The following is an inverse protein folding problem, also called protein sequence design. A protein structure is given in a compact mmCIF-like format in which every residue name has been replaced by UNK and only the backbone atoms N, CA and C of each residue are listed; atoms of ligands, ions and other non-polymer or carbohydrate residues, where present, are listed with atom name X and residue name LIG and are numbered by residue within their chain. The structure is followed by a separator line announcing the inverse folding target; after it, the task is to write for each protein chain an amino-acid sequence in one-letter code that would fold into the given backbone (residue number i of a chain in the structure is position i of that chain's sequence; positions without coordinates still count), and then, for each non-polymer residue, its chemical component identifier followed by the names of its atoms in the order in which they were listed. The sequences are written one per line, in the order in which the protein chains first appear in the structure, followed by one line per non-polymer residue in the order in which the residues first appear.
data_IF_415855110088
#
_entry.id   IF_415855110088
#
_cell.length_a   1.000
_cell.length_b   1.000
_cell.length_c   1.000
_cell.angle_alpha   90.00
_cell.angle_beta   90.00
_cell.angle_gamma   90.00
#
_symmetry.space_group_name_H-M   'P 1'
#
loop_
_entity.id
_entity.type
_entity.pdbx_description
1 polymer ?
#
# COMPACT_ATOMS: atom_id res chain seq x y z
N UNK A 1 1.01 -32.16 -6.70
CA UNK A 1 0.14 -32.21 -8.00
C UNK A 1 0.38 -30.54 -7.91
N UNK A 2 1.10 -30.22 -9.30
CA UNK A 2 1.43 -29.02 -9.49
C UNK A 2 0.43 -27.90 -9.42
N UNK A 3 0.49 -26.69 -9.25
CA UNK A 3 -0.39 -26.03 -9.34
C UNK A 3 -0.49 -24.93 -10.62
N UNK A 4 -1.68 -25.21 -10.90
CA UNK A 4 -1.79 -24.87 -12.72
C UNK A 4 -1.53 -23.36 -12.76
N UNK A 5 -1.33 -22.86 -13.45
CA UNK A 5 -0.16 -21.66 -13.92
C UNK A 5 -1.29 -20.69 -14.21
N UNK A 6 -2.74 -20.59 -14.56
CA UNK A 6 -3.48 -19.56 -14.43
C UNK A 6 -3.85 -19.00 -13.00
N UNK A 7 -3.78 -19.91 -11.85
CA UNK A 7 -3.59 -19.44 -10.54
C UNK A 7 -2.64 -19.11 -9.96
N UNK A 8 -1.30 -19.33 -9.95
CA UNK A 8 -0.04 -18.62 -9.67
C UNK A 8 -0.05 -17.12 -10.34
N UNK A 9 -0.39 -16.96 -11.49
CA UNK A 9 -0.56 -15.59 -12.15
C UNK A 9 -1.44 -14.91 -11.72
N UNK A 10 -2.78 -15.31 -10.99
CA UNK A 10 -3.98 -14.36 -10.36
C UNK A 10 -3.18 -14.47 -9.27
N UNK A 11 -2.61 -15.44 -8.17
CA UNK A 11 -2.29 -15.05 -6.89
C UNK A 11 -1.17 -14.03 -6.91
N UNK A 12 -0.12 -13.84 -8.29
CA UNK A 12 0.77 -13.05 -8.36
C UNK A 12 0.30 -11.82 -8.26
N UNK A 13 -0.76 -11.64 -9.43
CA UNK A 13 -1.74 -10.01 -9.50
C UNK A 13 -2.03 -9.81 -8.18
N UNK A 14 -2.85 -10.41 -7.20
CA UNK A 14 -3.44 -10.23 -6.07
C UNK A 14 -1.94 -9.86 -5.31
N UNK A 15 -1.69 -10.45 -5.37
CA UNK A 15 -0.51 -10.11 -4.56
C UNK A 15 0.59 -8.89 -4.41
N UNK A 16 0.47 -8.60 -5.70
CA UNK A 16 1.19 -6.90 -6.16
C UNK A 16 0.12 -5.85 -6.10
N UNK A 17 -1.43 -5.97 -6.41
CA UNK A 17 -2.15 -5.37 -5.80
C UNK A 17 -2.34 -5.02 -4.32
N UNK A 18 -2.11 -5.68 -3.50
CA UNK A 18 -2.26 -5.99 -1.86
C UNK A 18 -1.42 -5.09 -1.83
N UNK A 19 0.11 -5.40 -2.01
CA UNK A 19 1.50 -4.73 -1.63
C UNK A 19 1.34 -3.06 -2.05
N UNK A 20 0.82 -2.65 -3.26
CA UNK A 20 0.40 -1.62 -3.94
C UNK A 20 -0.61 -0.88 -2.88
N UNK A 21 -1.55 -1.44 -2.92
CA UNK A 21 -2.83 -0.84 -1.50
C UNK A 21 -2.49 -0.64 -0.47
N UNK A 22 -1.31 -1.93 -0.14
CA UNK A 22 -0.22 -1.74 1.30
C UNK A 22 0.03 0.11 1.50
N UNK A 23 0.68 0.15 0.56
CA UNK A 23 1.88 1.40 0.27
C UNK A 23 1.05 2.61 -0.25
N UNK A 24 0.47 2.71 -1.02
CA UNK A 24 -0.73 3.58 -1.34
C UNK A 24 -1.45 4.44 -0.20
N UNK A 25 -2.02 3.31 0.86
CA UNK A 25 -2.90 3.45 1.48
C UNK A 25 -2.03 4.15 2.60
N UNK A 26 -0.95 3.45 3.13
CA UNK A 26 -0.27 3.97 4.24
C UNK A 26 0.64 5.43 4.10
N UNK A 27 0.61 5.31 2.79
CA UNK A 27 1.25 6.58 2.15
C UNK A 27 0.38 8.29 2.42
N UNK A 28 -1.11 7.97 2.33
CA UNK A 28 -2.14 8.83 2.28
C UNK A 28 -2.21 8.83 3.94
N UNK A 29 -2.56 8.15 4.28
CA UNK A 29 -2.43 7.78 5.77
C UNK A 29 -1.49 8.93 6.77
N UNK A 30 -0.25 8.91 6.33
CA UNK A 30 0.63 9.57 6.48
C UNK A 30 0.88 11.26 6.63
N UNK A 31 0.07 11.35 5.29
CA UNK A 31 0.21 12.90 4.23
C UNK A 31 -0.97 13.43 5.31
N UNK A 32 -1.89 12.35 6.04
CA UNK A 32 -3.18 13.46 6.52
C UNK A 32 -2.65 13.70 7.78
N UNK A 33 -1.14 13.52 8.50
CA UNK A 33 -0.55 14.26 9.51
C UNK A 33 -1.21 13.90 11.42
N UNK A 34 -2.07 12.49 10.87
CA UNK A 34 -3.32 12.33 12.05
C UNK A 34 -2.88 11.25 12.93
N UNK A 35 -2.68 11.14 14.25
CA UNK A 35 -2.19 10.27 15.21
C UNK A 35 -3.68 9.46 15.70
N UNK A 36 -3.46 7.83 15.96
CA UNK A 36 -4.85 6.95 16.45
C UNK A 36 -5.42 6.97 14.80
N UNK A 37 -6.70 6.27 15.67
CA UNK A 37 -7.92 5.81 14.58
C UNK A 37 -8.84 6.92 14.50
N UNK A 38 -9.07 7.51 13.45
CA UNK A 38 -9.76 8.44 12.70
C UNK A 38 -10.98 8.04 11.92
N UNK A 39 -11.95 7.76 11.68
CA UNK A 39 -12.80 7.11 10.75
C UNK A 39 -12.50 7.89 9.11
N UNK A 40 -12.62 9.53 9.22
CA UNK A 40 -12.83 10.36 8.25
C UNK A 40 -11.23 10.48 7.64
N UNK A 41 -10.23 10.25 7.97
CA UNK A 41 -9.15 9.93 7.74
C UNK A 41 -8.87 8.27 6.82
N UNK A 42 -9.73 7.40 7.87
CA UNK A 42 -9.72 6.19 7.39
C UNK A 42 -10.03 6.20 5.29
N UNK A 43 -11.46 6.35 5.26
CA UNK A 43 -12.22 6.79 4.36
C UNK A 43 -11.37 7.55 3.55
N UNK A 44 -10.91 8.55 3.94
CA UNK A 44 -10.17 9.41 2.97
C UNK A 44 -8.80 8.59 2.08
N UNK A 45 -7.73 7.61 3.05
CA UNK A 45 -7.24 6.93 2.71
C UNK A 45 -7.89 5.94 1.77
N UNK A 46 -8.83 5.54 1.70
CA UNK A 46 -9.27 4.54 0.61
C UNK A 46 -9.84 4.99 -0.27
N UNK A 47 -10.19 6.48 -0.69
CA UNK A 47 -10.80 6.88 -1.57
C UNK A 47 -9.80 7.50 -2.66
N UNK A 48 -8.37 7.64 -1.91
CA UNK A 48 -6.88 7.95 -2.22
C UNK A 48 -6.65 6.78 -3.10
N UNK A 49 -6.37 5.69 -1.80
CA UNK A 49 -5.94 4.52 -2.60
C UNK A 49 -6.82 4.08 -3.59
N UNK A 50 -8.01 4.15 -4.22
CA UNK A 50 -9.34 3.44 -4.74
C UNK A 50 -8.74 4.23 -6.13
N UNK A 51 -8.96 5.69 -6.42
CA UNK A 51 -8.63 6.65 -7.27
C UNK A 51 -7.01 6.16 -7.60
N UNK A 52 -5.89 5.76 -7.10
CA UNK A 52 -4.51 5.28 -7.95
C UNK A 52 -4.53 3.93 -7.74
N UNK A 53 -5.20 2.96 -7.71
CA UNK A 53 -5.49 1.76 -8.59
C UNK A 53 -6.04 2.11 -9.83
N UNK A 54 -6.79 2.97 -10.10
CA UNK A 54 -7.58 3.14 -11.68
C UNK A 54 -6.60 2.81 -12.57
N UNK A 55 -4.89 3.12 -12.63
CA UNK A 55 -4.80 2.62 -13.93
C UNK A 55 -4.12 1.18 -13.90
N UNK A 56 -4.49 0.67 -13.03
CA UNK A 56 -4.57 -1.05 -12.87
C UNK A 56 -5.46 -1.77 -13.61
N UNK A 57 -6.93 -1.25 -14.07
CA UNK A 57 -7.60 -1.39 -14.98
C UNK A 57 -7.19 -1.94 -16.28
N UNK A 58 -6.31 -1.55 -16.63
CA UNK A 58 -5.31 -1.65 -17.68
C UNK A 58 -4.41 -2.92 -17.58
N UNK A 59 -4.46 -3.38 -16.41
CA UNK A 59 -3.71 -4.88 -15.80
C UNK A 59 -4.31 -6.20 -15.89
N UNK A 60 -6.10 -6.34 -16.13
CA UNK A 60 -6.74 -7.16 -16.55
C UNK A 60 -6.46 -7.99 -17.66
N UNK A 61 -5.95 -7.36 -18.51
CA UNK A 61 -5.14 -8.34 -19.29
C UNK A 61 -4.51 -9.37 -19.00
N UNK A 62 -3.74 -9.00 -18.21
CA UNK A 62 -2.33 -10.28 -17.89
C UNK A 62 -3.69 -11.29 -17.03
N UNK A 63 -4.56 -10.76 -16.10
CA UNK A 63 -5.37 -11.94 -15.03
C UNK A 63 -5.60 -13.00 -16.26
N UNK A 64 -6.33 -12.83 -17.06
CA UNK A 64 -6.99 -13.44 -18.35
C UNK A 64 -6.08 -14.24 -19.10
N UNK A 65 -4.57 -13.60 -19.35
CA UNK A 65 -3.55 -13.74 -19.96
C UNK A 65 -3.27 -15.85 -20.26
N UNK A 66 -3.64 -16.37 -19.50
CA UNK A 66 -3.03 -17.73 -19.20
C UNK A 66 -4.80 -18.30 -19.84
N UNK A 67 -5.38 -18.05 -19.96
CA UNK A 67 -6.83 -18.57 -20.10
C UNK A 67 -7.29 -18.50 -21.54
N UNK A 68 -6.35 -17.25 -21.81
CA UNK A 68 -6.51 -16.68 -23.09
C UNK A 68 -5.95 -17.81 -24.42
N UNK A 69 -4.25 -17.91 -23.29
CA UNK A 69 -3.84 -18.72 -24.37
C UNK A 69 -4.15 -20.08 -24.41
N UNK A 70 -4.47 -20.52 -23.21
CA UNK A 70 -5.07 -22.15 -23.05
C UNK A 70 -6.26 -22.51 -24.03
N UNK A 71 -7.09 -21.44 -23.74
CA UNK A 71 -8.24 -21.54 -24.71
C UNK A 71 -8.76 -21.11 -25.94
N UNK A 72 -8.31 -20.23 -26.16
CA UNK A 72 -8.35 -19.54 -27.06
C UNK A 72 -7.07 -19.70 -28.16
N UNK A 73 -5.68 -19.39 -27.89
CA UNK A 73 -4.62 -19.09 -29.03
C UNK A 73 -4.10 -20.44 -29.40
N UNK A 74 -4.42 -21.16 -28.54
CA UNK A 74 -3.43 -22.26 -28.58
C UNK A 74 -5.04 -23.22 -29.50
N UNK A 75 -5.99 -23.73 -29.59
CA UNK A 75 -6.33 -23.90 -30.36
C UNK A 75 -6.70 -23.29 -31.44
N UNK A 76 -6.71 -21.98 -31.78
CA UNK A 76 -6.65 -21.28 -32.75
C UNK A 76 -5.45 -21.39 -33.75
N UNK A 77 -4.44 -21.61 -32.85
CA UNK A 77 -2.51 -22.07 -33.62
C UNK A 77 -2.79 -23.32 -33.99
N UNK A 78 -3.66 -23.93 -33.52
CA UNK A 78 -3.76 -25.70 -34.15
C UNK A 78 -4.18 -25.71 -35.31
N UNK A 79 -5.48 -25.00 -35.15
CA UNK A 79 -6.28 -24.57 -36.30
C UNK A 79 -5.75 -24.53 -37.35
N UNK A 80 -5.15 -22.99 -37.42
CA UNK A 80 -4.21 -22.38 -38.72
C UNK A 80 -3.34 -23.89 -39.21
N UNK A 81 -2.50 -24.73 -38.19
CA UNK A 81 -1.50 -25.85 -38.65
C UNK A 81 -2.69 -26.72 -39.00
N UNK A 82 -3.63 -27.02 -39.82
CA UNK A 82 -4.26 -28.20 -40.08
C UNK A 82 -4.40 -29.32 -38.87
N UNK A 83 -4.40 -29.27 -37.80
CA UNK A 83 -4.70 -29.98 -36.68
C UNK A 83 -5.76 -29.41 -35.79
N UNK A 84 -6.48 -30.61 -35.13
CA UNK A 84 -7.37 -30.59 -33.79
C UNK A 84 -6.83 -29.54 -32.93
N UNK A 85 -7.96 -28.55 -32.60
CA UNK A 85 -7.90 -27.77 -31.86
C UNK A 85 -7.95 -28.16 -30.30
N UNK A 86 -8.86 -29.50 -30.25
CA UNK A 86 -8.46 -30.36 -28.53
C UNK A 86 -7.45 -30.48 -28.19
N UNK A 87 -6.82 -32.04 -29.21
CA UNK A 87 -5.69 -33.00 -28.94
C UNK A 87 -5.01 -32.76 -29.53
N UNK A 88 -4.75 -31.73 -31.09
CA UNK A 88 -3.33 -31.24 -31.97
C UNK A 88 -3.07 -32.90 -32.88
N UNK A 89 -4.47 -33.71 -32.95
CA UNK A 89 -3.89 -34.40 -34.25
C UNK A 89 -3.78 -33.96 -35.75
N UNK A 90 -3.19 -34.51 -36.30
CA UNK A 90 -3.53 -33.72 -37.45
C UNK A 90 -4.52 -34.33 -38.48
N UNK A 91 -5.27 -33.00 -39.12
CA UNK A 91 -6.31 -33.34 -40.37
C UNK A 91 -5.94 -34.05 -41.33
N UNK A 92 -4.76 -34.27 -42.21
CA UNK A 92 -4.27 -34.22 -42.96
C UNK A 92 -4.60 -35.91 -43.25
N UNK A 93 -5.79 -36.30 -44.14
CA UNK A 93 -6.23 -38.04 -44.16
C UNK A 93 -7.33 -38.10 -43.33
N UNK A 94 -7.92 -37.27 -42.89
CA UNK A 94 -9.30 -37.35 -41.63
C UNK A 94 -10.22 -37.27 -42.96
N UNK A 95 -11.22 -38.30 -42.70
CA UNK A 95 -12.17 -38.30 -43.98
C UNK A 95 -13.78 -38.01 -43.29
N UNK A 96 -13.61 -38.24 -41.54
CA UNK A 96 -14.56 -37.75 -40.70
C UNK A 96 -14.25 -36.05 -39.83
N UNK A 97 -16.16 -35.75 -40.16
CA UNK A 97 -16.06 -34.51 -39.47
C UNK A 97 -15.99 -33.58 -38.14
N UNK A 98 -15.63 -35.33 -37.47
CA UNK A 98 -14.97 -35.60 -35.74
C UNK A 98 -13.43 -36.11 -36.07
N UNK A 99 -12.81 -35.22 -34.77
CA UNK A 99 -11.45 -36.16 -34.33
C UNK A 99 -11.77 -37.30 -33.95
N UNK A 100 -10.77 -38.29 -34.23
CA UNK A 100 -10.65 -39.42 -34.04
C UNK A 100 -10.34 -39.76 -32.71
N UNK A 101 -9.36 -39.01 -31.86
CA UNK A 101 -8.91 -39.17 -30.87
C UNK A 101 -9.38 -38.66 -29.71
N UNK A 102 -10.24 -37.67 -30.07
CA UNK A 102 -10.64 -36.50 -28.93
C UNK A 102 -12.10 -36.24 -28.90
N UNK A 103 -12.87 -36.85 -29.73
CA UNK A 103 -14.69 -36.28 -30.56
C UNK A 103 -14.72 -35.37 -31.08
N UNK A 104 -13.97 -34.07 -30.92
CA UNK A 104 -14.01 -32.91 -30.76
C UNK A 104 -14.34 -32.58 -32.73
N UNK A 105 -15.80 -32.17 -32.57
CA UNK A 105 -15.82 -31.49 -34.22
C UNK A 105 -14.40 -30.63 -34.84
N UNK A 106 -14.49 -30.70 -36.18
CA UNK A 106 -13.53 -29.91 -36.91
C UNK A 106 -13.79 -28.65 -37.30
N UNK A 107 -14.46 -27.73 -35.81
CA UNK A 107 -15.12 -26.92 -36.23
C UNK A 107 -13.96 -25.66 -36.04
N UNK A 108 -13.89 -24.33 -36.44
CA UNK A 108 -13.36 -23.05 -36.15
C UNK A 108 -13.14 -22.95 -34.74
N UNK A 109 -12.74 -22.59 -33.94
CA UNK A 109 -12.43 -22.00 -32.49
C UNK A 109 -13.19 -20.53 -32.69
N UNK A 110 -14.21 -20.27 -32.03
CA UNK A 110 -14.87 -19.23 -31.34
C UNK A 110 -13.49 -17.87 -31.12
N UNK A 111 -13.72 -16.71 -32.05
CA UNK A 111 -12.59 -15.42 -31.12
C UNK A 111 -13.00 -15.24 -29.82
N UNK A 112 -11.92 -14.83 -29.28
CA UNK A 112 -11.65 -14.39 -27.78
C UNK A 112 -12.81 -13.26 -27.52
N UNK A 113 -13.37 -12.80 -26.90
CA UNK A 113 -14.56 -11.89 -26.88
C UNK A 113 -14.42 -11.85 -25.01
N UNK A 114 -13.69 -10.17 -24.38
CA UNK A 114 -14.26 -9.83 -23.03
C UNK A 114 -15.24 -9.98 -23.29
N UNK A 115 -16.04 -10.56 -21.79
CA UNK A 115 -17.23 -10.79 -21.55
C UNK A 115 -17.24 -10.42 -19.60
N UNK A 116 -18.67 -9.82 -19.46
CA UNK A 116 -18.60 -10.12 -17.96
C UNK A 116 -18.21 -10.89 -17.04
N UNK A 117 -17.91 -11.88 -17.25
CA UNK A 117 -16.71 -12.91 -16.30
C UNK A 117 -15.66 -12.36 -16.22
N UNK A 118 -15.20 -11.65 -17.37
CA UNK A 118 -13.92 -11.47 -17.05
C UNK A 118 -13.96 -10.14 -16.21
N UNK A 119 -14.48 -9.22 -16.17
CA UNK A 119 -14.85 -7.92 -15.41
C UNK A 119 -14.96 -8.38 -14.02
N UNK A 120 -16.14 -8.98 -13.49
CA UNK A 120 -16.32 -9.83 -12.23
C UNK A 120 -15.35 -10.70 -11.61
N UNK A 121 -14.92 -11.18 -12.34
CA UNK A 121 -13.11 -11.37 -11.54
C UNK A 121 -12.44 -10.95 -11.26
N UNK A 122 -12.25 -9.47 -12.36
CA UNK A 122 -11.03 -8.48 -11.99
C UNK A 122 -11.32 -7.77 -10.68
N UNK A 123 -12.57 -7.19 -10.75
CA UNK A 123 -13.39 -6.78 -9.98
C UNK A 123 -13.45 -6.89 -8.66
N UNK A 124 -13.48 -8.90 -8.92
CA UNK A 124 -13.31 -9.19 -7.18
C UNK A 124 -11.76 -9.14 -6.85
N UNK A 125 -10.71 -8.94 -7.57
CA UNK A 125 -9.45 -9.73 -7.30
C UNK A 125 -8.88 -7.77 -6.52
N UNK A 126 -9.21 -6.84 -7.38
CA UNK A 126 -9.29 -5.34 -7.09
C UNK A 126 -10.09 -5.26 -5.09
N UNK A 127 -11.31 -5.44 -5.46
CA UNK A 127 -11.58 -5.26 -3.91
C UNK A 127 -10.84 -6.38 -2.90
N UNK A 128 -11.00 -7.34 -3.22
CA UNK A 128 -9.70 -8.50 -2.38
C UNK A 128 -8.74 -7.50 -2.05
N UNK A 129 -7.85 -7.24 -2.90
CA UNK A 129 -6.67 -6.12 -2.72
C UNK A 129 -6.75 -4.92 -1.62
N UNK A 130 -7.47 -4.13 -2.23
CA UNK A 130 -8.28 -3.26 -1.29
C UNK A 130 -8.25 -3.34 -0.11
N UNK A 131 -9.08 -4.12 0.05
CA UNK A 131 -9.52 -4.67 1.44
C UNK A 131 -8.45 -4.83 2.29
N UNK A 132 -7.57 -5.99 1.89
CA UNK A 132 -6.24 -6.61 2.42
C UNK A 132 -5.53 -5.53 3.06
N UNK A 133 -5.22 -5.07 1.85
CA UNK A 133 -4.01 -3.86 1.90
C UNK A 133 -4.16 -2.81 2.47
N UNK A 134 -5.57 -2.23 2.64
CA UNK A 134 -5.74 -1.39 3.34
C UNK A 134 -5.90 -1.55 4.93
N UNK A 135 -6.44 -2.83 4.94
CA UNK A 135 -6.18 -3.22 6.41
C UNK A 135 -4.67 -3.64 7.39
N UNK A 136 -3.75 -3.84 6.16
CA UNK A 136 -2.95 -4.52 6.78
C UNK A 136 -1.83 -2.90 7.41
N UNK A 137 -2.50 -2.03 5.92
CA UNK A 137 -1.68 -0.78 6.12
C UNK A 137 -2.30 -0.21 7.67
N UNK A 138 -3.05 0.39 8.27
CA UNK A 138 -3.97 0.70 9.02
C UNK A 138 -3.09 -0.22 10.44
N UNK A 139 -3.38 -1.45 10.02
CA UNK A 139 -2.54 -1.84 11.61
C UNK A 139 -1.38 -2.15 11.88
N UNK A 140 -0.35 -1.63 10.57
CA UNK A 140 1.09 -1.22 10.50
C UNK A 140 0.96 -0.09 11.39
N UNK A 141 0.24 0.95 10.75
CA UNK A 141 0.43 2.36 11.48
C UNK A 141 -0.48 2.08 12.68
N UNK A 142 -1.02 0.95 13.26
CA UNK A 142 -1.62 1.60 14.52
C UNK A 142 -0.21 0.82 15.34
N UNK A 143 0.43 -0.29 15.23
CA UNK A 143 1.37 -0.92 15.86
C UNK A 143 2.77 0.42 15.85
N UNK A 144 2.84 0.60 14.75
CA UNK A 144 4.64 1.49 14.86
C UNK A 144 3.78 2.74 16.18
N UNK A 145 2.51 3.71 15.91
CA UNK A 145 1.80 4.40 16.79
C UNK A 145 2.21 4.18 18.29
N UNK A 146 1.46 2.72 18.70
CA UNK A 146 1.59 1.97 19.44
C UNK A 146 3.33 1.86 20.58
N UNK A 147 3.85 1.42 19.34
CA UNK A 147 5.32 1.57 19.65
C UNK A 147 6.06 2.49 20.06
N UNK A 148 5.89 3.67 19.58
CA UNK A 148 6.29 4.63 19.52
C UNK A 148 5.72 5.39 21.05
N UNK A 149 4.33 5.42 21.68
CA UNK A 149 4.36 5.79 22.99
C UNK A 149 4.91 5.16 23.54
N UNK A 150 5.11 4.13 24.14
CA UNK A 150 5.94 3.04 24.95
C UNK A 150 7.14 3.45 25.06
N UNK A 151 7.97 4.24 23.81
CA UNK A 151 9.21 4.48 24.20
C UNK A 151 9.16 6.09 24.56
N UNK A 152 7.65 6.44 24.27
CA UNK A 152 7.62 8.69 24.61
C UNK A 152 7.46 8.03 26.42
N UNK A 153 6.95 6.96 26.59
CA UNK A 153 6.48 7.12 28.48
C UNK A 153 8.04 6.62 28.71
N UNK A 154 8.78 6.28 28.50
CA UNK A 154 10.15 5.73 29.22
C UNK A 154 11.31 6.56 28.92
N UNK A 155 11.05 8.18 28.39
CA UNK A 155 11.72 9.05 27.70
C UNK A 155 11.86 9.64 28.85
N UNK A 156 12.78 10.36 29.75
CA UNK A 156 13.48 10.94 30.87
C UNK A 156 13.12 12.30 30.81
N UNK A 157 12.76 12.82 29.69
CA UNK A 157 12.03 14.25 29.47
C UNK A 157 10.76 14.21 28.94
N UNK A 158 9.99 13.08 28.87
CA UNK A 158 8.84 13.01 28.29
C UNK A 158 8.82 13.22 26.97
N UNK A 159 9.71 14.13 25.78
CA UNK A 159 10.25 14.45 24.65
C UNK A 159 10.90 13.45 24.27
N UNK A 160 9.81 12.66 23.05
CA UNK A 160 10.44 11.53 21.98
C UNK A 160 10.45 11.75 20.42
N UNK A 161 11.08 11.37 19.69
CA UNK A 161 10.80 12.03 18.37
C UNK A 161 11.79 10.80 17.13
N UNK A 162 11.01 9.79 16.62
CA UNK A 162 11.15 8.91 16.15
C UNK A 162 10.76 9.09 14.40
N UNK A 163 11.84 8.27 13.44
CA UNK A 163 11.07 8.42 12.07
C UNK A 163 9.85 6.94 12.12
N UNK A 164 8.77 7.30 11.39
CA UNK A 164 8.00 6.73 11.24
C UNK A 164 8.97 4.65 10.61
N UNK A 165 8.34 3.86 11.20
CA UNK A 165 8.88 2.74 10.40
C UNK A 165 8.80 2.55 8.75
N UNK A 166 9.34 1.56 7.61
CA UNK A 166 8.62 1.34 6.61
C UNK A 166 7.11 0.79 6.07
N UNK A 167 6.93 1.60 4.71
CA UNK A 167 7.56 2.45 4.09
C UNK A 167 7.69 3.99 4.20
N UNK A 168 7.02 4.19 5.17
CA UNK A 168 6.90 5.46 5.46
C UNK A 168 8.06 6.53 6.13
N UNK A 169 9.00 6.15 6.22
CA UNK A 169 10.18 6.12 6.36
C UNK A 169 10.95 8.09 6.67
N UNK A 170 10.01 8.62 5.50
CA UNK A 170 9.95 10.50 5.43
C UNK A 170 9.42 10.75 6.59
N UNK A 171 8.93 10.20 7.16
CA UNK A 171 7.68 11.11 8.11
C UNK A 171 7.85 10.67 9.51
N UNK A 172 7.18 11.50 10.24
CA UNK A 172 8.22 11.48 12.01
C UNK A 172 6.51 11.60 12.88
N UNK A 173 7.13 10.97 14.02
CA UNK A 173 6.32 10.86 15.29
C UNK A 173 7.29 11.68 16.30
N UNK A 174 6.68 12.58 16.53
CA UNK A 174 6.77 13.60 17.97
C UNK A 174 5.97 13.31 19.01
N UNK A 175 6.11 13.45 20.21
CA UNK A 175 5.72 13.66 21.67
C UNK A 175 6.41 14.17 22.25
N UNK A 176 5.10 15.51 22.86
CA UNK A 176 5.43 16.89 23.89
C UNK A 176 4.52 16.38 25.10
N UNK A 177 4.85 16.34 26.12
CA UNK A 177 4.46 16.12 27.49
C UNK A 177 2.98 17.12 27.46
N UNK A 178 2.94 18.26 26.98
CA UNK A 178 1.76 19.46 26.94
C UNK A 178 0.85 19.06 25.67
N UNK A 179 0.80 18.75 24.74
CA UNK A 179 0.44 18.57 23.59
C UNK A 179 0.21 16.93 23.43
N UNK A 180 0.89 16.06 24.00
CA UNK A 180 0.26 14.49 23.26
C UNK A 180 0.89 14.52 21.82
N UNK A 181 0.70 13.31 21.38
CA UNK A 181 1.33 12.60 20.31
C UNK A 181 0.95 13.40 19.08
N UNK A 182 2.10 13.56 18.12
CA UNK A 182 1.81 14.63 16.97
C UNK A 182 2.79 13.95 16.09
N UNK A 183 1.66 13.94 14.56
CA UNK A 183 2.18 13.38 13.24
C UNK A 183 2.99 14.45 12.73
N UNK A 184 3.82 14.40 11.73
CA UNK A 184 4.71 15.64 11.32
C UNK A 184 5.76 15.17 10.39
N UNK A 185 6.67 16.43 10.13
CA UNK A 185 7.37 16.21 9.03
C UNK A 185 8.59 16.92 9.74
N UNK A 186 9.79 16.13 9.56
CA UNK A 186 11.58 16.69 9.90
C UNK A 186 11.42 18.51 10.91
N UNK A 187 10.88 18.84 9.76
CA UNK A 187 10.95 20.76 9.74
C UNK A 187 9.96 20.96 10.78
N UNK A 188 9.30 20.58 11.65
CA UNK A 188 8.41 20.77 12.74
C UNK A 188 8.94 20.33 13.47
N UNK A 189 9.42 19.53 14.06
CA UNK A 189 10.77 19.30 15.20
C UNK A 189 11.78 20.50 15.42
N UNK A 190 12.30 20.49 14.43
CA UNK A 190 13.10 21.89 14.22
C UNK A 190 12.79 23.09 14.66
N UNK A 191 11.58 23.02 14.41
CA UNK A 191 10.80 24.72 14.55
C UNK A 191 10.04 24.60 16.63
N UNK A 192 9.61 23.48 16.97
CA UNK A 192 8.80 23.79 17.61
C UNK A 192 9.62 23.24 18.92
N UNK A 193 10.55 22.11 18.25
CA UNK A 193 11.88 20.99 19.60
C UNK A 193 12.79 22.10 19.37
N UNK A 194 13.15 23.04 18.85
CA UNK A 194 14.37 23.96 19.45
C UNK A 194 13.58 24.35 20.87
N UNK A 195 14.30 23.67 21.94
CA UNK A 195 14.03 23.78 22.93
C UNK A 195 14.24 25.14 23.05
N UNK A 196 12.43 25.57 23.72
CA UNK A 196 12.78 27.38 24.60
C UNK A 196 14.06 26.80 25.04
N UNK A 197 15.56 27.71 24.77
CA UNK A 197 16.89 27.63 25.53
C UNK A 197 15.55 27.82 27.06
N UNK A 198 15.80 26.55 28.07
CA UNK A 198 15.40 26.67 29.55
C UNK A 198 16.26 28.02 30.07
N UNK A 199 15.45 29.05 29.45
CA UNK A 199 15.81 30.64 30.30
C UNK A 199 15.49 30.42 31.60
N UNK A 200 16.40 29.49 32.93
CA UNK A 200 16.21 29.79 33.84
C UNK A 200 15.35 30.50 34.45
N UNK A 201 14.08 30.93 34.67
CA UNK A 201 13.58 32.04 35.31
C UNK A 201 14.98 32.62 36.29
N UNK A 202 14.71 33.55 35.70
CA UNK A 202 16.22 34.30 35.75
C UNK A 202 15.52 35.08 37.41
N UNK A 203 15.96 34.21 38.18
CA UNK A 203 15.03 35.07 39.45
C UNK A 203 15.45 36.44 39.95
N UNK A 204 14.14 36.94 39.78
CA UNK A 204 14.38 38.69 40.33
C UNK A 204 14.31 38.04 41.39
N UNK A 205 15.69 38.79 41.87
CA UNK A 205 16.09 39.13 43.38
C UNK A 205 17.79 38.58 43.58
N UNK A 206 18.43 39.66 42.85
CA UNK A 206 19.45 39.78 43.79
C UNK A 206 19.58 41.37 43.37
N UNK A 207 18.98 42.22 44.52
CA UNK A 207 18.98 43.78 44.32
C UNK A 207 20.32 43.69 45.36
N UNK A 208 21.59 44.14 45.03
CA UNK A 208 22.78 44.20 45.33
C UNK A 208 22.52 46.12 46.05
N UNK A 209 22.70 46.05 47.54
CA UNK A 209 23.28 46.98 48.15
C UNK A 209 24.13 47.86 47.52
N UNK A 210 23.96 48.98 46.87
CA UNK A 210 24.97 50.08 46.46
C UNK A 210 25.58 50.34 47.89
N UNK A 211 27.27 50.39 48.39
CA UNK A 211 27.68 50.65 49.38
C UNK A 211 27.60 52.17 49.15
N UNK A 212 27.76 53.10 50.48
CA UNK A 212 28.04 54.67 50.22
C UNK A 212 29.32 55.00 49.86
N UNK A 213 29.35 55.98 49.32
CA UNK A 213 30.85 56.94 49.19
C UNK A 213 31.03 57.54 49.83
N UNK A 214 32.18 57.30 50.71
CA UNK A 214 33.00 57.89 51.88
C UNK A 214 33.35 59.14 51.15
N UNK A 215 32.49 60.20 51.43
CA UNK A 215 33.22 61.34 50.78
C UNK A 215 34.54 62.04 51.81
N UNK A 216 35.52 62.50 52.14
CA UNK A 216 36.41 62.66 52.36
C UNK A 216 37.41 64.10 51.54
N UNK A 217 36.85 65.02 51.82
CA UNK A 217 37.72 65.77 50.98
C UNK A 217 38.67 66.37 52.25
N UNK A 218 40.02 67.04 52.30
CA UNK A 218 40.99 67.67 52.88
C UNK A 218 42.63 67.73 52.35
#
# INVERSE_FOLDING_TARGET
MPIPLPVLVRIAVTAALCAHAFFVYTTARCLARTFGFDVGVLLLGIVVTTVMMIPFIWVYWIVDLPDIWQKHLRPIRRWRSNRCPGCGYSRTGAASAVCPECGVTWTEPPPYRVGWPTVKRFTIIVLIALTIGTAAGEMRILLDERAFLREAESAPDGVAARPRGWPNGGHWLFHDPLQGPIAGDRSWGASTVVPMPYQPHRDAHDSHPQAPSEDHGE
#
